data_IF_035280766663
#
_entry.id   IF_035280766663
#
_cell.length_a   1.000
_cell.length_b   1.000
_cell.length_c   1.000
_cell.angle_alpha   90.00
_cell.angle_beta   90.00
_cell.angle_gamma   90.00
#
_symmetry.space_group_name_H-M   'P 1'
#
loop_
_entity.id
_entity.type
_entity.pdbx_description
1 polymer ?
#
# COMPACT_ATOMS: atom_id res chain seq x y z
N UNK A 1 42.52 -29.47 40.76
CA UNK A 1 41.92 -29.14 39.60
C UNK A 1 40.66 -27.93 40.75
N UNK A 2 41.28 -26.94 39.79
CA UNK A 2 40.11 -25.78 40.44
C UNK A 2 38.98 -25.92 39.85
N UNK A 3 38.22 -26.44 40.09
CA UNK A 3 36.76 -26.43 39.65
C UNK A 3 36.07 -24.90 39.92
N UNK A 4 36.11 -24.54 40.41
CA UNK A 4 35.42 -22.79 40.75
C UNK A 4 35.81 -21.83 39.57
N UNK A 5 37.19 -21.84 38.97
CA UNK A 5 37.83 -20.97 38.18
C UNK A 5 37.75 -21.68 36.42
N UNK A 6 37.50 -22.73 36.64
CA UNK A 6 37.11 -23.65 35.38
C UNK A 6 35.36 -23.38 35.58
N UNK A 7 34.14 -23.27 36.36
CA UNK A 7 33.19 -22.79 36.48
C UNK A 7 33.11 -21.58 36.16
N UNK A 8 33.82 -20.39 36.82
CA UNK A 8 33.73 -19.10 36.39
C UNK A 8 33.96 -18.63 35.04
N UNK A 9 34.95 -18.99 34.53
CA UNK A 9 35.42 -18.80 32.71
C UNK A 9 34.48 -19.88 32.26
N UNK A 10 33.48 -20.82 32.21
CA UNK A 10 32.49 -21.45 31.68
C UNK A 10 31.54 -20.57 31.40
N UNK A 11 31.09 -19.54 32.54
CA UNK A 11 29.99 -19.19 32.83
C UNK A 11 30.32 -17.35 32.35
N UNK A 12 31.18 -17.30 32.09
CA UNK A 12 32.05 -15.88 31.35
C UNK A 12 32.33 -15.82 29.72
N UNK A 13 31.92 -17.14 29.27
CA UNK A 13 31.98 -17.36 27.87
C UNK A 13 30.82 -17.85 27.75
N UNK A 14 29.85 -18.30 27.90
CA UNK A 14 28.63 -18.39 28.24
C UNK A 14 27.73 -16.83 27.97
N UNK A 15 27.78 -16.26 29.17
CA UNK A 15 27.11 -14.96 28.81
C UNK A 15 27.75 -14.05 27.46
N UNK A 16 29.32 -13.67 27.52
CA UNK A 16 29.73 -13.34 25.87
C UNK A 16 28.87 -14.06 24.71
N UNK A 17 28.57 -15.20 25.12
CA UNK A 17 28.09 -15.90 23.78
C UNK A 17 26.66 -15.54 23.39
N UNK A 18 25.77 -15.39 24.61
CA UNK A 18 24.60 -15.22 24.89
C UNK A 18 24.54 -13.43 24.29
N UNK A 19 25.49 -12.55 24.75
CA UNK A 19 25.68 -10.84 24.48
C UNK A 19 25.62 -11.17 22.72
N UNK A 20 26.49 -11.96 22.02
CA UNK A 20 26.84 -12.26 20.95
C UNK A 20 25.66 -12.17 19.87
N UNK A 21 24.92 -13.74 20.60
CA UNK A 21 23.78 -14.15 19.68
C UNK A 21 22.65 -12.66 19.69
N UNK A 22 22.61 -12.34 21.00
CA UNK A 22 21.83 -10.96 20.79
C UNK A 22 21.48 -10.10 20.16
N UNK A 23 22.70 -9.51 20.34
CA UNK A 23 23.53 -7.98 19.13
C UNK A 23 23.00 -9.30 17.26
N UNK A 24 23.57 -10.26 17.39
CA UNK A 24 23.54 -10.38 15.95
C UNK A 24 21.91 -10.71 15.74
N UNK A 25 20.89 -11.15 16.02
CA UNK A 25 19.82 -11.64 16.32
C UNK A 25 18.94 -9.99 16.06
N UNK A 26 19.30 -8.82 16.50
CA UNK A 26 18.67 -7.71 16.80
C UNK A 26 19.40 -7.05 15.22
N UNK A 27 20.68 -7.26 14.76
CA UNK A 27 20.80 -6.98 13.79
C UNK A 27 20.30 -7.65 12.32
N UNK A 28 19.91 -9.07 12.77
CA UNK A 28 19.10 -9.50 11.37
C UNK A 28 17.25 -9.10 11.76
N UNK A 29 16.83 -9.24 12.72
CA UNK A 29 15.14 -8.31 12.89
C UNK A 29 15.49 -6.69 12.34
N UNK A 30 16.54 -6.43 12.38
CA UNK A 30 16.72 -4.85 11.36
C UNK A 30 16.73 -5.13 10.01
N UNK A 31 17.35 -5.91 9.55
CA UNK A 31 17.67 -5.91 8.22
C UNK A 31 15.87 -7.01 7.59
N UNK A 32 15.62 -7.94 8.24
CA UNK A 32 14.26 -8.20 7.88
C UNK A 32 13.15 -7.35 8.03
N UNK A 33 13.24 -6.15 9.00
CA UNK A 33 12.01 -4.84 8.77
C UNK A 33 12.38 -4.08 7.80
N UNK A 34 14.01 -4.15 7.23
CA UNK A 34 13.71 -3.22 6.43
C UNK A 34 13.49 -3.92 4.56
N UNK A 35 13.78 -5.41 4.50
CA UNK A 35 13.59 -6.07 3.73
C UNK A 35 11.46 -6.22 2.99
N UNK A 36 11.20 -5.83 4.82
CA UNK A 36 9.68 -6.20 4.59
C UNK A 36 9.07 -5.01 4.36
N UNK A 37 9.77 -3.58 4.09
CA UNK A 37 8.54 -2.79 3.68
C UNK A 37 9.52 -2.23 2.62
N UNK A 38 10.59 -2.77 2.04
CA UNK A 38 10.52 -2.80 0.24
C UNK A 38 9.59 -3.83 -0.16
N UNK A 39 10.01 -4.84 0.05
CA UNK A 39 8.52 -5.75 -0.25
C UNK A 39 6.76 -5.13 -0.25
N UNK A 40 6.54 -4.19 1.35
CA UNK A 40 5.54 -3.87 1.21
C UNK A 40 5.19 -2.97 -0.33
N UNK A 41 6.30 -1.59 -0.19
CA UNK A 41 6.71 -0.63 -1.39
C UNK A 41 6.38 -1.43 -2.96
N UNK A 42 7.03 -2.19 -3.10
CA UNK A 42 6.89 -3.10 -4.63
C UNK A 42 5.71 -3.82 -4.39
N UNK A 43 4.94 -4.52 -3.52
CA UNK A 43 3.31 -5.20 -3.90
C UNK A 43 2.54 -3.87 -4.09
N UNK A 44 2.50 -2.39 -3.43
CA UNK A 44 1.49 -1.52 -3.41
C UNK A 44 1.82 -1.10 -4.99
N UNK A 45 2.83 -0.77 -5.58
CA UNK A 45 3.06 -0.13 -6.79
C UNK A 45 2.90 -1.76 -8.33
N UNK A 46 3.32 -2.58 -7.71
CA UNK A 46 2.73 -4.13 -8.97
C UNK A 46 1.23 -3.76 -8.73
N UNK A 47 0.28 -3.50 -7.88
CA UNK A 47 -1.27 -3.60 -8.19
C UNK A 47 -1.44 -2.63 -9.11
N UNK A 48 -0.91 -1.18 -9.37
CA UNK A 48 -1.41 0.33 -9.70
C UNK A 48 -0.53 -0.33 -11.22
N UNK A 49 0.80 -0.59 -11.33
CA UNK A 49 1.25 -1.41 -12.83
C UNK A 49 0.22 -2.11 -13.50
N UNK A 50 -0.22 -2.99 -12.69
CA UNK A 50 -0.70 -4.35 -13.29
C UNK A 50 -2.28 -3.67 -14.28
N UNK A 51 -2.47 -2.31 -13.23
CA UNK A 51 -3.55 -1.50 -14.09
C UNK A 51 -3.60 -0.90 -15.01
N UNK A 52 -2.16 -0.60 -15.42
CA UNK A 52 -1.89 -0.02 -16.49
C UNK A 52 -1.23 -0.77 -17.53
N UNK A 53 -0.88 -1.80 -17.34
CA UNK A 53 -0.57 -3.33 -18.23
C UNK A 53 -1.84 -3.64 -18.94
N UNK A 54 -2.60 -3.45 -17.93
CA UNK A 54 -3.78 -4.30 -18.39
C UNK A 54 -5.22 -3.42 -19.42
N UNK A 55 -4.54 -1.82 -19.07
CA UNK A 55 -5.44 -1.02 -19.94
C UNK A 55 -4.52 -1.17 -21.86
N UNK A 56 -2.99 -1.18 -21.32
CA UNK A 56 -1.92 -0.93 -22.45
C UNK A 56 -2.08 -2.16 -23.60
N UNK A 57 -2.72 -3.39 -23.05
CA UNK A 57 -2.82 -4.95 -23.70
C UNK A 57 -4.12 -4.81 -24.57
N UNK A 58 -4.72 -3.65 -23.98
CA UNK A 58 -6.03 -3.72 -24.70
C UNK A 58 -6.24 -2.12 -24.69
N UNK A 59 -6.81 -2.13 -26.49
CA UNK A 59 -7.35 -0.59 -26.37
C UNK A 59 -8.72 -0.74 -26.01
N UNK A 60 -9.55 -1.63 -26.63
CA UNK A 60 -10.92 -2.12 -26.18
C UNK A 60 -11.13 -1.93 -24.61
N UNK A 61 -10.00 -1.89 -23.61
CA UNK A 61 -10.47 -1.73 -22.20
C UNK A 61 -9.88 -0.25 -21.71
N UNK A 62 -8.77 0.59 -22.74
CA UNK A 62 -8.68 2.01 -22.37
C UNK A 62 -10.00 2.58 -22.58
N UNK A 63 -10.59 2.07 -23.80
CA UNK A 63 -11.97 2.70 -24.60
C UNK A 63 -13.12 2.79 -23.42
N UNK A 64 -13.34 2.23 -22.92
CA UNK A 64 -14.12 1.37 -21.67
C UNK A 64 -14.17 2.37 -20.82
N UNK A 65 -12.28 2.43 -20.16
CA UNK A 65 -11.98 3.52 -18.77
C UNK A 65 -12.37 5.12 -19.33
N UNK A 66 -12.10 5.32 -20.88
CA UNK A 66 -12.12 6.57 -21.06
C UNK A 66 -13.55 7.04 -21.22
N UNK A 67 -14.66 6.16 -22.13
CA UNK A 67 -15.98 6.77 -21.81
C UNK A 67 -16.69 6.64 -20.63
N UNK A 68 -16.28 5.67 -19.48
CA UNK A 68 -16.32 5.40 -18.17
C UNK A 68 -16.30 6.44 -16.78
N UNK A 69 -15.04 7.39 -17.64
CA UNK A 69 -14.49 8.67 -16.72
C UNK A 69 -16.05 9.47 -16.66
N UNK A 70 -16.27 9.26 -18.23
CA UNK A 70 -17.39 10.76 -18.70
C UNK A 70 -18.62 10.38 -18.41
N UNK A 71 -18.89 9.72 -18.62
CA UNK A 71 -20.35 8.74 -17.74
C UNK A 71 -20.40 7.06 -17.76
N UNK A 72 -20.83 6.62 -16.66
CA UNK A 72 -21.61 5.47 -17.09
C UNK A 72 -22.13 4.84 -17.31
N UNK A 73 -23.40 5.73 -17.70
CA UNK A 73 -24.26 5.80 -18.67
C UNK A 73 -23.64 5.37 -20.09
N UNK A 74 -22.85 6.03 -20.62
CA UNK A 74 -21.86 5.37 -21.79
C UNK A 74 -21.45 4.00 -22.38
N UNK A 75 -21.62 3.45 -20.79
CA UNK A 75 -21.39 1.82 -20.95
C UNK A 75 -22.49 0.90 -21.08
N UNK A 76 -22.06 0.11 -21.87
CA UNK A 76 -23.18 -1.37 -21.80
C UNK A 76 -22.78 -2.16 -20.28
N UNK A 77 -23.73 -2.69 -19.84
CA UNK A 77 -23.88 -3.37 -18.66
C UNK A 77 -22.27 -4.15 -18.47
N UNK A 78 -21.88 -4.97 -19.59
CA UNK A 78 -20.76 -5.83 -19.22
C UNK A 78 -19.33 -4.96 -19.13
N UNK A 79 -19.03 -3.49 -19.61
CA UNK A 79 -18.26 -2.47 -19.60
C UNK A 79 -18.76 -2.21 -18.83
N UNK A 80 -19.60 -1.67 -17.73
CA UNK A 80 -20.01 -1.20 -16.64
C UNK A 80 -18.90 -2.29 -15.63
N UNK A 81 -19.09 -3.45 -15.82
CA UNK A 81 -19.00 -4.74 -14.92
C UNK A 81 -17.21 -4.55 -15.05
N UNK A 82 -16.22 -4.22 -15.97
CA UNK A 82 -15.01 -4.34 -16.74
C UNK A 82 -14.52 -3.14 -15.84
N UNK A 83 -15.40 -1.75 -16.17
CA UNK A 83 -14.83 -0.25 -15.53
C UNK A 83 -14.87 -0.30 -13.84
N UNK A 84 -16.14 -0.90 -13.35
CA UNK A 84 -16.34 -0.63 -12.01
C UNK A 84 -15.17 -2.18 -10.77
N UNK A 85 -14.75 -3.41 -11.93
CA UNK A 85 -13.86 -4.22 -11.37
C UNK A 85 -12.50 -4.01 -11.16
N UNK A 86 -12.28 -2.74 -12.38
CA UNK A 86 -10.88 -1.96 -12.71
C UNK A 86 -10.61 -1.03 -11.50
N UNK A 87 -11.64 -0.22 -11.14
CA UNK A 87 -11.39 0.24 -10.43
C UNK A 87 -11.36 0.20 -8.98
N UNK A 88 -12.03 -1.17 -8.59
CA UNK A 88 -12.27 -2.30 -7.37
C UNK A 88 -10.76 -2.26 -6.76
N UNK A 89 -10.30 -2.71 -8.02
CA UNK A 89 -8.46 -3.04 -7.80
C UNK A 89 -7.71 -2.05 -7.72
N UNK A 90 -8.00 -0.75 -7.87
CA UNK A 90 -7.37 0.08 -7.71
C UNK A 90 -6.99 0.48 -6.12
N UNK A 91 -8.55 0.47 -5.25
CA UNK A 91 -8.96 0.63 -4.20
C UNK A 91 -8.42 -0.32 -3.14
N UNK A 92 -8.49 -1.47 -3.42
CA UNK A 92 -8.08 -2.32 -3.03
C UNK A 92 -5.94 -2.56 -2.68
N UNK A 93 -5.50 -1.75 -3.71
CA UNK A 93 -4.15 -1.36 -4.03
C UNK A 93 -3.81 -0.44 -2.70
N UNK A 94 -4.49 0.95 -3.08
CA UNK A 94 -4.64 2.05 -2.32
C UNK A 94 -4.95 1.26 -0.56
N UNK A 95 -6.06 0.86 -0.22
CA UNK A 95 -6.30 0.26 1.19
C UNK A 95 -5.08 -0.32 1.47
N UNK A 96 -4.35 -1.41 0.92
CA UNK A 96 -3.82 -2.26 1.29
C UNK A 96 -2.26 -1.02 1.69
N UNK A 97 -1.87 -0.64 0.45
CA UNK A 97 -0.82 0.68 0.58
C UNK A 97 -1.05 1.24 2.18
N UNK A 98 -1.89 1.95 2.45
CA UNK A 98 -2.42 2.76 3.77
C UNK A 98 -2.05 2.15 4.79
N UNK A 99 -2.72 0.50 4.87
CA UNK A 99 -2.84 0.15 5.92
C UNK A 99 -1.67 -0.74 6.33
N UNK A 100 -0.81 -1.09 5.27
CA UNK A 100 0.83 -1.33 5.46
C UNK A 100 1.50 -0.07 6.08
N UNK A 101 1.49 1.41 6.08
CA UNK A 101 2.21 2.57 6.14
C UNK A 101 1.69 2.47 7.35
N UNK A 102 0.70 2.45 7.86
CA UNK A 102 0.16 3.39 9.12
C UNK A 102 0.26 1.82 10.31
N UNK A 103 0.84 0.89 9.99
CA UNK A 103 1.54 -0.51 10.96
C UNK A 103 2.67 -0.35 10.74
N UNK A 104 3.46 0.46 9.34
CA UNK A 104 5.11 -0.04 9.81
C UNK A 104 5.48 0.97 9.91
N UNK A 105 5.27 2.25 9.88
CA UNK A 105 5.69 3.51 9.61
C UNK A 105 5.46 4.36 10.50
N UNK A 106 6.29 4.90 11.79
CA UNK A 106 5.86 5.98 12.48
C UNK A 106 5.59 7.36 11.98
N UNK A 107 4.63 8.26 12.77
CA UNK A 107 4.59 9.87 12.56
C UNK A 107 6.07 10.11 12.18
N UNK A 108 6.08 10.85 10.94
CA UNK A 108 7.13 11.75 10.09
C UNK A 108 7.41 11.96 8.64
N UNK A 109 8.09 12.69 8.50
CA UNK A 109 8.62 12.97 6.91
C UNK A 109 8.15 11.85 5.86
N UNK A 110 8.70 10.83 6.31
CA UNK A 110 8.37 9.70 5.51
C UNK A 110 7.17 9.14 5.12
N UNK A 111 6.63 9.22 6.48
CA UNK A 111 5.11 8.73 6.18
C UNK A 111 3.89 9.60 5.60
N UNK A 112 4.42 11.14 5.74
CA UNK A 112 3.09 12.02 5.24
C UNK A 112 3.70 12.02 3.81
N UNK A 113 4.76 12.26 3.06
CA UNK A 113 5.09 12.03 2.18
C UNK A 113 4.53 10.66 1.24
N UNK A 114 4.26 9.70 1.79
CA UNK A 114 3.74 8.33 1.28
C UNK A 114 2.41 8.44 1.31
N UNK A 115 1.79 9.49 2.31
CA UNK A 115 0.20 9.94 2.28
C UNK A 115 0.04 10.97 1.00
N UNK A 116 0.65 12.17 1.06
CA UNK A 116 0.89 12.91 -0.16
C UNK A 116 1.21 11.70 -1.34
N UNK A 117 1.44 10.94 -1.61
CA UNK A 117 1.73 10.49 -2.71
C UNK A 117 0.52 9.10 -3.25
N UNK A 118 -0.35 8.38 -1.89
CA UNK A 118 -1.42 8.04 -2.21
C UNK A 118 -2.59 9.06 -2.17
N UNK A 119 -2.42 9.93 -2.08
CA UNK A 119 -3.56 11.28 -2.30
C UNK A 119 -3.24 11.39 -3.81
N UNK A 120 -2.19 11.75 -4.33
CA UNK A 120 -1.82 12.44 -5.57
C UNK A 120 -2.57 10.70 -6.70
N UNK A 121 -2.08 9.55 -6.22
CA UNK A 121 -2.64 8.23 -6.76
C UNK A 121 -4.55 8.51 -6.75
N UNK A 122 -5.00 8.61 -5.72
CA UNK A 122 -6.58 8.71 -5.48
C UNK A 122 -6.89 10.24 -6.18
N UNK A 123 -6.57 10.98 -6.24
CA UNK A 123 -6.92 12.51 -7.58
C UNK A 123 -6.59 11.59 -8.74
N UNK A 124 -5.61 11.21 -9.05
CA UNK A 124 -5.43 10.88 -10.24
C UNK A 124 -6.02 9.90 -11.09
N UNK A 125 -6.86 8.86 -9.87
CA UNK A 125 -7.51 7.92 -10.57
C UNK A 125 -8.91 8.14 -10.80
N UNK A 126 -9.57 9.18 -9.82
CA UNK A 126 -10.79 8.99 -9.47
C UNK A 126 -11.53 10.17 -9.29
N UNK A 127 -10.34 11.36 -9.77
CA UNK A 127 -11.46 13.11 -9.69
C UNK A 127 -11.95 13.11 -11.02
N UNK A 128 -12.82 11.73 -11.58
CA UNK A 128 -13.98 12.00 -12.91
C UNK A 128 -15.26 11.23 -12.58
N UNK A 129 -16.23 11.76 -12.84
CA UNK A 129 -17.53 11.50 -12.18
C UNK A 129 -17.76 9.84 -12.41
N UNK A 130 -17.52 9.05 -13.24
CA UNK A 130 -17.85 7.65 -13.15
C UNK A 130 -16.93 7.27 -12.37
N UNK A 131 -15.79 7.34 -11.80
CA UNK A 131 -14.73 7.15 -10.63
C UNK A 131 -15.44 7.11 -9.54
N UNK A 132 -15.91 8.56 -9.10
CA UNK A 132 -16.55 9.27 -8.19
C UNK A 132 -17.63 8.41 -8.05
N UNK A 133 -18.83 7.82 -9.21
CA UNK A 133 -19.98 6.90 -8.95
C UNK A 133 -19.96 5.99 -8.50
N UNK A 134 -18.39 5.03 -8.78
CA UNK A 134 -17.97 3.97 -8.00
C UNK A 134 -17.86 4.02 -6.66
N UNK A 135 -16.71 4.94 -6.74
CA UNK A 135 -16.06 5.14 -5.28
C UNK A 135 -17.45 5.35 -4.25
N UNK A 136 -18.76 6.00 -4.62
CA UNK A 136 -19.87 5.98 -3.77
C UNK A 136 -21.01 5.12 -2.99
N UNK A 137 -20.74 4.31 -4.66
CA UNK A 137 -21.51 2.45 -4.43
C UNK A 137 -20.61 1.83 -3.50
N UNK A 138 -19.18 1.70 -3.80
CA UNK A 138 -18.92 0.92 -2.75
C UNK A 138 -17.51 1.26 -1.43
N UNK A 139 -17.72 2.81 -1.07
CA UNK A 139 -16.61 3.19 -0.55
C UNK A 139 -17.23 2.76 1.14
N UNK A 140 -18.29 2.24 1.66
CA UNK A 140 -18.80 1.48 2.53
C UNK A 140 -17.77 0.47 3.01
N UNK A 141 -16.90 -0.06 2.01
CA UNK A 141 -16.47 -1.66 2.08
C UNK A 141 -14.98 -1.07 2.36
N UNK A 142 -14.25 0.11 2.04
CA UNK A 142 -13.06 0.43 2.31
C UNK A 142 -12.91 1.71 3.38
N UNK A 143 -13.51 1.51 4.47
CA UNK A 143 -13.64 2.34 5.52
C UNK A 143 -12.29 2.70 6.28
N UNK A 144 -10.95 2.05 6.22
CA UNK A 144 -9.78 2.37 6.51
C UNK A 144 -9.21 3.71 5.64
N UNK A 145 -9.59 3.89 4.37
CA UNK A 145 -9.31 4.98 3.16
C UNK A 145 -10.29 5.78 3.06
N UNK A 146 -11.98 5.95 3.94
CA UNK A 146 -12.40 6.75 3.22
C UNK A 146 -12.05 8.25 3.64
N UNK A 147 -11.55 8.17 4.67
CA UNK A 147 -11.64 10.06 4.92
C UNK A 147 -10.60 10.50 4.66
N UNK A 148 -9.22 9.68 4.44
CA UNK A 148 -8.11 10.09 3.53
C UNK A 148 -8.48 10.38 1.74
N UNK A 149 -9.74 9.43 0.85
CA UNK A 149 -9.67 9.29 -0.08
C UNK A 149 -10.93 10.91 -0.11
N UNK A 150 -11.76 10.79 0.43
CA UNK A 150 -12.74 12.42 0.18
C UNK A 150 -12.45 13.50 0.82
N UNK A 151 -10.92 13.43 1.67
CA UNK A 151 -10.29 14.89 1.64
C UNK A 151 -9.50 15.43 0.48
N UNK A 152 -8.77 13.76 -0.47
CA UNK A 152 -7.76 14.35 -1.41
C UNK A 152 -8.95 14.18 -2.57
N UNK A 153 -9.93 14.29 -2.28
CA UNK A 153 -11.39 14.53 -4.05
C UNK A 153 -11.59 16.12 -3.60
N UNK A 154 -11.89 15.88 -2.46
CA UNK A 154 -12.59 17.29 -1.77
C UNK A 154 -11.19 18.73 -2.35
N UNK A 155 -10.44 18.39 -1.58
CA UNK A 155 -9.10 18.99 -2.15
C UNK A 155 -8.58 19.59 -3.50
N UNK A 156 -8.70 18.59 -3.87
CA UNK A 156 -8.61 18.60 -5.90
C UNK A 156 -9.66 19.03 -6.38
N UNK A 157 -10.89 19.40 -6.30
CA UNK A 157 -11.96 19.77 -6.65
C UNK A 157 -11.87 21.43 -6.37
N UNK A 158 -11.16 21.83 -4.98
CA UNK A 158 -11.30 23.21 -4.55
C UNK A 158 -10.35 24.06 -5.49
N UNK A 159 -9.28 23.37 -5.93
CA UNK A 159 -8.17 24.40 -6.47
C UNK A 159 -8.52 24.76 -8.24
#
# INVERSE_FOLDING_TARGET
MNWEAIAAIAETVGTIGVLVTLVYLSIQMRIANKQRETEALRTNWDGINRFCEILAESTDRASIVIRGRESLDDLTSEEHLVFEFLHIRILNSIELWYMQLMETSPPGEYRDQQLENIEGVIVYMFNYKGALEIWDAVKHTFVPIQELFDNAISDAQAK
#
